data_IF_932205386987
#
_entry.id   IF_932205386987
#
_cell.length_a   1.000
_cell.length_b   1.000
_cell.length_c   1.000
_cell.angle_alpha   90.00
_cell.angle_beta   90.00
_cell.angle_gamma   90.00
#
_symmetry.space_group_name_H-M   'P 1'
#
loop_
_entity.id
_entity.type
_entity.pdbx_description
1 polymer ?
#
# COMPACT_ATOMS: atom_id res chain seq x y z
N UNK A 1 -30.13 -13.10 59.90
CA UNK A 1 -31.08 -12.49 60.15
C UNK A 1 -30.80 -11.94 58.62
N UNK A 2 -31.84 -12.29 57.91
CA UNK A 2 -33.83 -13.06 57.68
C UNK A 2 -33.44 -13.84 56.64
N UNK A 3 -34.95 -14.25 56.69
CA UNK A 3 -35.48 -14.98 55.61
C UNK A 3 -35.77 -14.29 54.52
N UNK A 4 -36.45 -15.17 53.20
CA UNK A 4 -37.51 -14.81 51.79
C UNK A 4 -37.49 -15.78 51.38
N UNK A 5 -38.04 -17.17 51.34
CA UNK A 5 -38.78 -17.74 50.47
C UNK A 5 -39.96 -16.97 49.74
N UNK A 6 -40.67 -17.19 48.66
CA UNK A 6 -41.04 -18.40 47.97
C UNK A 6 -41.78 -17.25 46.17
N UNK A 7 -42.30 -17.74 45.44
CA UNK A 7 -43.20 -18.41 45.37
C UNK A 7 -43.59 -18.76 43.40
N UNK A 8 -43.84 -19.83 43.09
CA UNK A 8 -44.09 -20.48 41.84
C UNK A 8 -45.04 -20.22 41.34
N UNK A 9 -45.15 -19.64 39.77
CA UNK A 9 -46.37 -19.37 39.17
C UNK A 9 -46.08 -20.16 38.05
N UNK A 10 -46.60 -20.96 37.59
CA UNK A 10 -47.19 -21.94 36.44
C UNK A 10 -48.24 -20.66 35.42
N UNK A 11 -48.32 -20.58 33.98
CA UNK A 11 -49.00 -20.95 32.86
C UNK A 11 -48.38 -20.40 31.36
N UNK A 12 -49.31 -21.98 31.03
CA UNK A 12 -49.05 -22.18 29.38
C UNK A 12 -49.98 -20.96 28.29
N UNK A 13 -49.95 -20.92 26.97
CA UNK A 13 -50.41 -20.86 26.25
C UNK A 13 -50.34 -19.91 25.33
N UNK A 14 -50.17 -19.90 23.33
CA UNK A 14 -50.61 -21.04 22.51
C UNK A 14 -50.37 -20.98 21.44
N UNK A 15 -50.39 -22.28 20.79
CA UNK A 15 -50.70 -22.51 19.19
C UNK A 15 -51.09 -22.11 18.04
N UNK A 16 -50.39 -21.94 16.77
CA UNK A 16 -50.64 -21.30 15.76
C UNK A 16 -50.09 -20.46 14.95
N UNK A 17 -49.92 -20.61 13.80
CA UNK A 17 -50.34 -21.43 12.32
C UNK A 17 -49.26 -21.30 11.41
N UNK A 18 -49.18 -21.42 9.81
CA UNK A 18 -49.48 -22.32 9.46
C UNK A 18 -48.11 -22.78 8.34
N UNK A 19 -48.23 -24.33 8.12
CA UNK A 19 -47.21 -25.16 6.95
C UNK A 19 -47.89 -24.95 5.26
N UNK A 20 -47.16 -24.12 4.65
CA UNK A 20 -47.36 -25.28 3.02
C UNK A 20 -47.01 -25.91 2.57
N UNK A 21 -47.29 -26.63 2.45
CA UNK A 21 -46.66 -28.00 1.68
C UNK A 21 -45.78 -29.04 0.69
N UNK A 22 -44.90 -29.36 0.72
CA UNK A 22 -44.07 -29.65 0.48
C UNK A 22 -44.63 -30.22 -0.83
N UNK A 23 -44.72 -30.27 -2.34
CA UNK A 23 -45.06 -30.94 -3.58
C UNK A 23 -43.44 -30.74 -4.46
N UNK A 24 -43.02 -32.22 -4.06
CA UNK A 24 -41.81 -33.00 -4.53
C UNK A 24 -42.00 -32.88 -6.48
N UNK A 25 -41.66 -32.62 -7.12
CA UNK A 25 -41.16 -33.06 -8.34
C UNK A 25 -39.71 -32.78 -8.70
N UNK A 26 -38.99 -34.04 -9.01
CA UNK A 26 -37.64 -34.26 -9.19
C UNK A 26 -38.40 -33.70 -10.80
N UNK A 27 -37.50 -33.45 -11.77
CA UNK A 27 -35.98 -33.12 -12.54
C UNK A 27 -35.93 -32.11 -13.59
N UNK A 28 -35.24 -31.29 -13.12
CA UNK A 28 -34.10 -31.22 -14.03
C UNK A 28 -32.58 -30.73 -14.15
N UNK A 29 -31.80 -30.91 -14.43
CA UNK A 29 -30.45 -30.11 -14.17
C UNK A 29 -30.62 -29.17 -15.15
N UNK A 30 -30.06 -27.54 -14.40
CA UNK A 30 -28.99 -26.61 -14.78
C UNK A 30 -27.74 -26.55 -14.18
N UNK A 31 -26.77 -26.84 -13.66
CA UNK A 31 -25.76 -26.90 -13.32
C UNK A 31 -25.01 -25.44 -14.24
N UNK A 32 -25.99 -25.04 -15.02
CA UNK A 32 -24.70 -24.07 -16.11
C UNK A 32 -24.55 -22.62 -15.38
N UNK A 33 -24.51 -22.14 -14.40
CA UNK A 33 -24.13 -20.82 -13.70
C UNK A 33 -23.47 -20.76 -12.96
N UNK A 34 -22.27 -21.60 -13.31
CA UNK A 34 -20.68 -21.68 -12.65
C UNK A 34 -19.76 -21.66 -13.27
N UNK A 35 -19.95 -21.47 -14.69
CA UNK A 35 -18.88 -21.48 -15.53
C UNK A 35 -19.19 -20.11 -16.74
N UNK A 36 -19.53 -18.93 -16.06
CA UNK A 36 -19.37 -18.26 -16.63
C UNK A 36 -17.48 -17.99 -16.80
N UNK A 37 -16.74 -18.88 -17.36
CA UNK A 37 -15.44 -18.64 -17.75
C UNK A 37 -15.14 -17.43 -18.24
N UNK A 38 -14.60 -16.51 -17.46
CA UNK A 38 -14.16 -15.19 -18.35
C UNK A 38 -13.53 -15.80 -19.57
N UNK A 39 -14.51 -15.48 -20.60
CA UNK A 39 -14.20 -15.70 -21.78
C UNK A 39 -13.56 -14.56 -22.49
N UNK A 40 -11.78 -14.65 -22.32
CA UNK A 40 -11.12 -13.64 -22.68
C UNK A 40 -11.92 -13.20 -24.38
N UNK A 41 -11.72 -12.34 -24.82
CA UNK A 41 -11.82 -11.87 -26.33
C UNK A 41 -10.77 -12.86 -27.16
N UNK A 42 -11.47 -13.08 -28.31
CA UNK A 42 -10.25 -13.73 -29.33
C UNK A 42 -8.96 -12.93 -29.36
N UNK A 43 -8.32 -13.66 -29.61
CA UNK A 43 -6.98 -12.98 -29.59
C UNK A 43 -6.87 -11.88 -31.41
N UNK A 44 -6.80 -10.63 -31.16
CA UNK A 44 -6.65 -9.53 -32.43
C UNK A 44 -8.20 -9.68 -32.92
N UNK A 45 -9.48 -9.44 -31.65
CA UNK A 45 -10.47 -9.19 -32.09
C UNK A 45 -10.58 -7.62 -31.42
N UNK A 46 -11.29 -6.57 -32.13
CA UNK A 46 -11.67 -5.22 -31.36
C UNK A 46 -11.51 -5.25 -29.84
N UNK A 47 -12.22 -5.63 -29.70
CA UNK A 47 -12.34 -6.09 -27.93
C UNK A 47 -10.98 -6.22 -27.61
N UNK A 48 -10.17 -7.63 -27.77
CA UNK A 48 -9.27 -8.08 -27.27
C UNK A 48 -7.89 -6.26 -27.18
N UNK A 49 -8.00 -5.91 -28.36
CA UNK A 49 -6.83 -4.96 -29.02
C UNK A 49 -7.33 -3.60 -27.85
N UNK A 50 -9.09 -3.49 -27.49
CA UNK A 50 -9.03 -2.45 -26.76
C UNK A 50 -8.61 -2.24 -25.30
N UNK A 51 -8.70 -3.74 -24.79
CA UNK A 51 -8.43 -4.17 -23.09
C UNK A 51 -7.02 -4.15 -23.19
N UNK A 52 -5.88 -4.49 -24.40
CA UNK A 52 -4.62 -4.40 -24.44
C UNK A 52 -4.41 -2.72 -24.42
N UNK A 53 -4.49 -1.86 -25.15
CA UNK A 53 -4.17 -0.20 -25.04
C UNK A 53 -5.10 -0.24 -23.58
N UNK A 54 -5.79 -0.01 -22.94
CA UNK A 54 -6.48 0.14 -22.03
C UNK A 54 -5.29 -0.37 -20.44
N UNK A 55 -4.68 -1.23 -20.95
CA UNK A 55 -3.45 -1.77 -20.00
C UNK A 55 -2.40 -1.09 -19.92
N UNK A 56 -1.73 -0.83 -21.48
CA UNK A 56 -0.90 -0.26 -21.46
C UNK A 56 -1.15 1.60 -20.95
N UNK A 57 -2.21 1.86 -21.43
CA UNK A 57 -2.01 3.22 -20.84
C UNK A 57 -2.38 3.22 -19.19
N UNK A 58 -3.21 2.62 -18.27
CA UNK A 58 -2.55 2.29 -17.13
C UNK A 58 -1.59 2.30 -16.97
N UNK A 59 -0.20 1.36 -17.29
CA UNK A 59 1.06 1.01 -16.84
C UNK A 59 1.72 2.32 -16.82
N UNK A 60 1.63 3.30 -18.09
CA UNK A 60 1.99 4.22 -18.21
C UNK A 60 1.93 5.20 -17.46
N UNK A 61 0.59 5.94 -17.01
CA UNK A 61 -0.03 6.37 -16.16
C UNK A 61 0.80 6.21 -14.45
N UNK A 62 0.66 4.50 -14.41
CA UNK A 62 1.33 4.36 -12.67
C UNK A 62 3.06 4.82 -13.17
N UNK A 63 3.68 4.67 -14.05
CA UNK A 63 4.98 5.03 -14.18
C UNK A 63 5.55 6.18 -13.97
N UNK A 64 4.48 7.33 -14.80
CA UNK A 64 4.80 8.53 -14.53
C UNK A 64 4.32 9.11 -13.28
N UNK A 65 3.54 8.16 -12.52
CA UNK A 65 2.92 8.81 -11.00
C UNK A 65 4.36 8.30 -10.27
N UNK A 66 4.83 7.13 -10.61
CA UNK A 66 6.33 6.71 -9.53
C UNK A 66 6.98 7.70 -9.88
N UNK A 67 7.23 8.37 -11.16
CA UNK A 67 8.55 9.46 -11.22
C UNK A 67 8.50 10.67 -10.62
N UNK A 68 6.90 11.10 -10.75
CA UNK A 68 6.52 11.97 -10.39
C UNK A 68 6.99 12.01 -8.66
N UNK A 69 6.56 10.94 -7.74
CA UNK A 69 6.41 10.70 -6.85
C UNK A 69 7.80 10.80 -6.12
N UNK A 70 9.00 10.08 -7.41
CA UNK A 70 10.56 9.87 -6.62
C UNK A 70 10.89 11.77 -6.82
N UNK A 71 10.67 12.15 -7.68
CA UNK A 71 10.74 13.72 -8.00
C UNK A 71 10.54 14.60 -6.50
N UNK A 72 9.28 14.11 -5.93
CA UNK A 72 8.35 14.92 -4.96
C UNK A 72 9.33 14.20 -3.38
N UNK A 73 10.34 13.13 -3.57
CA UNK A 73 10.82 12.41 -2.43
C UNK A 73 12.01 13.50 -2.23
N UNK A 74 12.56 13.97 -3.27
CA UNK A 74 13.42 14.28 -3.53
C UNK A 74 14.23 16.11 -3.45
N UNK A 75 12.75 16.47 -3.70
CA UNK A 75 12.15 18.03 -3.54
C UNK A 75 12.51 17.78 -1.94
N UNK A 76 11.45 17.71 -1.07
CA UNK A 76 11.13 17.13 0.29
C UNK A 76 12.68 17.32 1.03
N UNK A 77 13.35 16.09 0.77
CA UNK A 77 14.35 15.69 1.33
C UNK A 77 15.78 17.20 1.49
N UNK A 78 15.97 17.70 -0.01
CA UNK A 78 15.96 18.68 -0.31
C UNK A 78 16.01 19.91 0.44
N UNK A 79 14.58 20.39 0.83
CA UNK A 79 13.70 20.97 1.62
C UNK A 79 14.16 20.81 2.99
N UNK A 80 14.61 19.82 3.14
CA UNK A 80 14.37 19.14 5.05
C UNK A 80 16.03 19.49 5.34
N UNK A 81 16.49 19.22 3.81
CA UNK A 81 18.12 19.22 4.53
C UNK A 81 18.45 20.95 4.45
N UNK A 82 17.98 21.63 3.51
CA UNK A 82 18.46 23.07 3.85
C UNK A 82 17.85 23.84 5.30
N UNK A 83 16.86 23.08 5.37
CA UNK A 83 16.02 23.79 6.77
C UNK A 83 16.58 23.45 7.77
N UNK A 84 16.80 22.40 7.85
CA UNK A 84 17.82 21.27 8.88
C UNK A 84 19.23 22.16 8.95
N UNK A 85 20.19 22.91 7.76
CA UNK A 85 21.39 23.42 8.12
C UNK A 85 20.92 25.08 8.39
N UNK A 86 19.82 25.75 8.25
CA UNK A 86 19.75 27.01 8.77
C UNK A 86 19.02 27.14 10.18
N UNK A 87 18.76 25.81 10.82
CA UNK A 87 17.76 26.00 12.02
C UNK A 87 18.36 24.79 13.15
N UNK A 88 19.82 23.87 12.46
CA UNK A 88 20.65 22.82 13.23
C UNK A 88 19.47 21.99 14.26
N UNK A 89 18.29 21.95 13.58
CA UNK A 89 17.21 21.13 14.43
C UNK A 89 16.35 20.86 13.28
N UNK A 90 15.09 20.18 13.69
CA UNK A 90 14.05 19.56 13.46
C UNK A 90 12.50 20.35 13.90
N UNK A 91 11.65 20.63 13.03
CA UNK A 91 10.81 21.29 13.65
C UNK A 91 8.91 20.36 13.26
N UNK A 92 8.04 20.45 13.91
CA UNK A 92 6.80 19.74 13.35
C UNK A 92 6.49 19.93 11.81
N UNK A 93 7.10 20.80 11.11
CA UNK A 93 6.79 20.91 10.02
C UNK A 93 7.38 19.73 9.10
N UNK A 94 8.98 19.80 9.33
CA UNK A 94 9.63 18.81 8.80
C UNK A 94 9.55 17.00 9.49
N UNK A 95 9.46 17.22 10.71
CA UNK A 95 8.20 15.92 10.48
C UNK A 95 7.40 15.14 10.18
N UNK A 96 6.49 16.18 9.52
CA UNK A 96 5.71 15.97 8.42
C UNK A 96 6.31 15.22 6.99
N UNK A 97 7.45 16.26 6.81
CA UNK A 97 7.81 15.99 5.51
C UNK A 97 8.75 14.83 5.41
N UNK A 98 8.50 14.58 6.53
CA UNK A 98 9.83 12.64 6.89
C UNK A 98 8.88 11.72 6.30
N UNK A 99 7.62 12.17 7.47
CA UNK A 99 6.37 10.73 7.21
C UNK A 99 5.70 11.31 5.89
N UNK A 100 5.54 11.80 5.02
CA UNK A 100 5.21 11.97 3.44
C UNK A 100 6.82 11.18 3.01
N UNK A 101 7.96 11.74 3.15
CA UNK A 101 9.02 10.89 2.26
C UNK A 101 8.95 9.40 2.63
N UNK A 102 8.75 8.75 3.66
CA UNK A 102 8.27 7.18 4.41
C UNK A 102 7.08 7.10 3.14
N UNK A 103 6.60 7.72 3.33
CA UNK A 103 5.34 7.15 2.27
C UNK A 103 5.60 6.97 0.95
N UNK A 104 5.73 8.04 0.25
CA UNK A 104 6.06 8.12 -1.03
C UNK A 104 7.60 6.52 -1.02
N UNK A 105 8.59 6.47 -0.58
CA UNK A 105 9.51 5.99 -0.16
C UNK A 105 8.77 4.16 -0.62
N UNK A 106 7.79 3.97 -0.15
CA UNK A 106 7.20 2.63 0.72
C UNK A 106 6.50 2.18 -0.71
N UNK A 107 5.88 3.52 -1.27
CA UNK A 107 5.07 3.07 -2.77
C UNK A 107 6.07 2.82 -3.80
N UNK A 108 7.09 3.79 -3.90
CA UNK A 108 7.80 3.50 -5.24
C UNK A 108 8.80 2.09 -4.63
N UNK A 109 8.99 1.84 -3.82
CA UNK A 109 9.55 0.10 -2.91
C UNK A 109 8.54 -1.08 -4.16
N UNK A 110 7.29 -0.66 -3.58
CA UNK A 110 6.32 -1.71 -3.99
C UNK A 110 6.14 -1.58 -5.31
N UNK A 111 6.19 -0.41 -5.95
CA UNK A 111 6.17 -0.23 -7.85
C UNK A 111 7.47 -0.70 -8.24
N UNK A 112 8.64 -0.54 -7.75
CA UNK A 112 10.00 -1.58 -8.41
C UNK A 112 9.64 -2.81 -7.94
N UNK A 113 8.49 -3.67 -7.49
CA UNK A 113 8.53 -5.30 -6.73
C UNK A 113 8.92 -5.23 -5.43
N UNK A 114 9.38 -4.70 -4.78
CA UNK A 114 9.88 -4.90 -3.40
C UNK A 114 8.54 -5.09 -3.11
N UNK A 115 8.97 -6.12 -1.61
CA UNK A 115 7.55 -6.01 -0.34
C UNK A 115 8.16 -5.45 0.73
N UNK A 116 7.05 -5.62 1.78
CA UNK A 116 7.45 -4.95 2.96
C UNK A 116 7.94 -5.94 3.87
N UNK A 117 9.53 -5.82 3.78
CA UNK A 117 10.42 -6.25 5.12
C UNK A 117 11.23 -5.47 5.73
N UNK A 118 11.39 -6.20 6.56
CA UNK A 118 12.43 -5.36 7.48
C UNK A 118 13.99 -5.71 6.94
N UNK A 119 14.12 -5.37 5.43
CA UNK A 119 16.04 -5.45 5.70
C UNK A 119 16.71 -4.29 6.24
N UNK A 120 17.61 -5.30 7.08
CA UNK A 120 18.59 -4.48 8.35
C UNK A 120 19.45 -4.33 7.29
N UNK A 121 20.13 -3.06 6.73
CA UNK A 121 20.90 -3.75 5.68
C UNK A 121 21.96 -1.78 5.53
N UNK A 122 22.18 -1.02 6.36
CA UNK A 122 23.54 0.20 6.41
C UNK A 122 23.79 0.81 7.35
N UNK A 123 25.38 0.77 6.42
CA UNK A 123 26.06 1.64 7.53
C UNK A 123 25.38 2.90 8.69
N UNK A 124 24.51 2.93 9.26
CA UNK A 124 23.47 3.85 9.81
C UNK A 124 24.71 5.20 10.37
N UNK A 125 24.38 6.50 9.39
CA UNK A 125 24.75 7.65 10.28
C UNK A 125 24.88 7.79 11.79
N UNK A 126 26.26 8.31 11.98
CA UNK A 126 25.78 8.33 13.83
C UNK A 126 25.10 9.77 14.51
N UNK A 127 25.32 10.63 13.44
CA UNK A 127 24.44 11.72 14.07
C UNK A 127 23.70 12.63 13.28
N UNK A 128 22.32 13.28 13.67
CA UNK A 128 21.70 13.41 13.19
C UNK A 128 21.76 14.71 11.57
N UNK A 129 22.78 15.49 11.79
CA UNK A 129 23.22 15.92 10.48
C UNK A 129 23.66 15.22 9.70
N UNK A 130 24.57 14.73 9.70
CA UNK A 130 25.23 13.43 8.47
C UNK A 130 23.13 12.09 8.07
N UNK A 131 22.77 11.81 9.33
CA UNK A 131 21.67 11.21 8.44
C UNK A 131 21.00 12.06 7.72
N UNK A 132 20.36 13.14 7.91
CA UNK A 132 19.19 14.17 6.93
C UNK A 132 20.50 14.72 5.53
N UNK A 133 21.54 14.62 6.25
CA UNK A 133 22.58 14.67 4.71
C UNK A 133 22.58 13.74 3.75
N UNK A 134 22.79 12.30 4.08
CA UNK A 134 22.84 11.20 3.34
C UNK A 134 21.14 11.27 2.91
N UNK A 135 19.95 11.03 3.64
CA UNK A 135 18.80 11.23 2.67
C UNK A 135 18.36 11.81 2.04
N UNK A 136 18.98 13.04 1.91
CA UNK A 136 18.67 14.31 0.94
C UNK A 136 19.83 13.53 -0.46
N UNK A 137 20.93 12.88 -0.32
CA UNK A 137 21.52 12.18 -1.01
C UNK A 137 20.94 11.37 -2.43
N UNK A 138 20.59 9.99 -0.91
CA UNK A 138 19.68 8.69 -1.19
C UNK A 138 18.78 9.55 -1.91
N UNK A 139 17.84 10.10 -1.70
CA UNK A 139 16.78 10.64 -2.17
C UNK A 139 16.39 10.96 -3.56
N UNK A 140 17.62 12.19 -3.88
CA UNK A 140 17.90 12.62 -5.26
C UNK A 140 18.57 11.24 -5.77
N UNK A 141 19.41 10.28 -5.88
CA UNK A 141 19.84 8.57 -6.04
C UNK A 141 18.62 8.09 -6.82
N UNK A 142 17.60 7.63 -5.79
CA UNK A 142 16.27 7.09 -5.87
C UNK A 142 15.48 7.76 -7.34
N UNK A 143 15.58 9.13 -7.07
CA UNK A 143 14.77 9.91 -8.32
C UNK A 143 15.13 9.51 -9.60
N UNK A 144 16.74 9.64 -9.80
CA UNK A 144 17.34 9.34 -10.31
C UNK A 144 17.35 7.74 -11.42
N UNK A 145 17.37 6.82 -10.14
CA UNK A 145 17.07 5.60 -10.85
C UNK A 145 16.03 5.12 -11.36
N UNK A 146 14.71 5.69 -10.39
CA UNK A 146 13.06 5.50 -11.41
C UNK A 146 13.63 6.13 -12.37
N UNK A 147 13.53 7.05 -12.54
CA UNK A 147 13.72 7.81 -14.09
C UNK A 147 14.30 6.90 -15.05
N UNK A 148 15.46 5.99 -14.59
CA UNK A 148 16.20 5.50 -15.86
C UNK A 148 15.66 3.84 -15.90
N UNK A 149 14.81 3.51 -14.84
CA UNK A 149 13.87 2.00 -15.07
C UNK A 149 12.61 1.78 -15.95
N UNK A 150 13.30 1.23 -16.93
CA UNK A 150 11.50 0.88 -17.72
C UNK A 150 10.56 0.34 -16.83
N UNK A 151 9.32 0.99 -17.20
CA UNK A 151 7.97 0.50 -16.88
C UNK A 151 7.74 -1.17 -16.28
N UNK A 152 8.39 -2.33 -17.05
CA UNK A 152 8.12 -3.48 -17.17
C UNK A 152 9.58 -3.90 -16.37
N UNK A 153 10.31 -3.46 -15.51
CA UNK A 153 11.52 -4.46 -15.13
C UNK A 153 11.32 -3.90 -13.24
N UNK A 154 11.41 -4.98 -12.83
CA UNK A 154 11.36 -4.95 -11.13
C UNK A 154 12.87 -4.65 -11.11
N UNK A 155 13.57 -3.56 -10.20
CA UNK A 155 14.32 -2.52 -9.79
C UNK A 155 14.91 -3.13 -8.56
N UNK A 156 16.35 -3.71 -7.92
CA UNK A 156 16.93 -4.46 -7.14
C UNK A 156 17.36 -3.21 -6.31
N UNK A 157 18.02 -1.90 -7.18
CA UNK A 157 18.76 -0.73 -6.69
C UNK A 157 17.65 0.21 -6.39
N UNK A 158 16.45 0.52 -7.12
CA UNK A 158 15.37 1.19 -6.48
C UNK A 158 14.82 0.82 -5.19
N UNK A 159 14.41 -0.72 -5.25
CA UNK A 159 14.26 -1.48 -3.88
C UNK A 159 15.25 -1.13 -2.88
N UNK A 160 16.59 -1.11 -2.58
CA UNK A 160 17.46 -0.95 -1.96
C UNK A 160 17.46 0.49 -1.73
N UNK A 161 17.32 1.36 -2.44
CA UNK A 161 17.35 2.83 -2.36
C UNK A 161 16.11 3.67 -1.14
N UNK A 162 14.93 2.87 -2.03
CA UNK A 162 13.38 3.00 -1.25
C UNK A 162 14.01 2.48 0.29
N UNK A 163 14.34 1.71 0.36
CA UNK A 163 14.57 0.81 1.98
C UNK A 163 15.49 1.51 2.56
N UNK A 164 16.88 2.38 1.95
CA UNK A 164 17.73 3.18 2.36
C UNK A 164 17.53 4.42 3.22
N UNK A 165 16.29 4.72 2.23
CA UNK A 165 15.33 6.02 2.90
C UNK A 165 14.48 5.74 4.01
N UNK A 166 13.93 4.50 3.84
CA UNK A 166 12.65 4.12 5.22
C UNK A 166 13.65 4.15 6.20
N UNK A 167 14.94 3.69 6.27
CA UNK A 167 15.47 3.37 7.58
C UNK A 167 16.29 4.73 7.88
N UNK A 168 16.51 5.66 7.00
CA UNK A 168 16.89 6.96 7.23
C UNK A 168 15.98 7.90 8.02
N UNK A 169 14.82 7.81 7.68
CA UNK A 169 13.77 8.33 8.29
C UNK A 169 13.29 7.81 9.86
N UNK A 170 13.68 6.42 9.94
CA UNK A 170 13.36 6.46 11.10
C UNK A 170 14.32 6.76 12.28
N UNK A 171 15.71 6.46 11.64
CA UNK A 171 16.84 6.67 12.44
C UNK A 171 16.47 8.32 12.80
N UNK A 172 16.31 9.21 11.81
CA UNK A 172 16.64 10.91 11.92
C UNK A 172 15.22 10.73 13.23
N UNK A 173 13.63 10.35 13.07
CA UNK A 173 12.57 10.70 14.24
C UNK A 173 13.64 9.83 15.47
N UNK A 174 14.62 9.22 15.38
CA UNK A 174 14.93 8.50 16.90
C UNK A 174 15.90 9.36 17.23
N UNK A 175 16.29 10.25 16.54
CA UNK A 175 17.73 11.07 16.70
C UNK A 175 17.26 12.32 17.17
N UNK A 176 15.91 12.88 16.70
CA UNK A 176 15.38 14.18 16.79
C UNK A 176 14.10 14.26 18.46
#
# INVERSE_FOLDING_TARGET
>A
MGYGLAVLGLLLVLSGAPAPAQTRAQTQESNDAAEQELRLPPIGSPAAEAMARYAIEREKKEYRENIERAQEVARLSAELQKAFEQRHGLFPDDLRKLERIEKLARRIRSEAGGSDGDDEGSDLPKSLEQAVRRLANVAKDLSERVEKTPRQVISASVIEKSNELIELVRLIRRLS
#
